data_IF_655564926219
#
_entry.id   IF_655564926219
#
_cell.length_a   1.000
_cell.length_b   1.000
_cell.length_c   1.000
_cell.angle_alpha   90.00
_cell.angle_beta   90.00
_cell.angle_gamma   90.00
#
_symmetry.space_group_name_H-M   'P 1'
#
loop_
_entity.id
_entity.type
_entity.pdbx_description
1 polymer ?
#
# COMPACT_ATOMS: atom_id res chain seq x y z
N UNK A 1 -3.40 5.82 18.29
CA UNK A 1 -2.43 5.37 17.98
C UNK A 1 -2.21 5.58 17.10
N UNK A 2 -1.94 7.66 17.11
CA UNK A 2 -0.82 8.41 16.49
C UNK A 2 0.52 8.35 16.53
N UNK A 3 1.15 7.37 16.44
CA UNK A 3 2.49 7.25 16.86
C UNK A 3 3.64 7.22 15.18
N UNK A 4 2.54 7.31 13.90
CA UNK A 4 3.57 6.99 12.64
C UNK A 4 3.79 8.17 11.54
N UNK A 5 3.43 9.08 12.14
CA UNK A 5 3.19 10.47 10.96
C UNK A 5 4.51 10.88 10.48
N UNK A 6 5.52 10.94 11.30
CA UNK A 6 6.57 12.03 11.03
C UNK A 6 7.80 11.08 10.64
N UNK A 7 7.72 9.79 10.81
CA UNK A 7 8.59 8.77 10.03
C UNK A 7 8.23 9.26 8.57
N UNK A 8 7.13 8.76 8.24
CA UNK A 8 6.22 8.91 6.83
C UNK A 8 6.86 9.86 5.59
N UNK A 9 6.80 11.22 6.70
CA UNK A 9 7.52 12.63 6.04
C UNK A 9 8.18 12.48 4.69
N UNK A 10 9.07 11.82 5.61
CA UNK A 10 10.55 12.13 4.95
C UNK A 10 11.02 10.73 3.59
N UNK A 11 10.01 9.53 4.07
CA UNK A 11 9.67 8.52 2.63
C UNK A 11 9.18 9.10 2.02
N UNK A 12 8.14 10.02 2.37
CA UNK A 12 6.86 10.51 1.16
C UNK A 12 7.33 11.40 -0.09
N UNK A 13 8.81 12.01 -0.26
CA UNK A 13 9.50 12.63 -1.11
C UNK A 13 10.41 11.34 -2.04
N UNK A 14 10.96 10.41 -1.72
CA UNK A 14 11.43 9.69 -1.93
C UNK A 14 10.77 8.23 -2.95
N UNK A 15 9.52 8.28 -1.84
CA UNK A 15 8.28 7.23 -2.45
C UNK A 15 7.89 7.98 -3.51
N UNK A 16 7.83 9.37 -3.53
CA UNK A 16 6.70 9.64 -4.77
C UNK A 16 7.88 10.19 -5.99
N UNK A 17 9.32 10.18 -5.84
CA UNK A 17 10.06 10.36 -7.02
C UNK A 17 10.11 8.62 -7.19
N UNK A 18 10.11 7.65 -6.66
CA UNK A 18 9.81 6.52 -7.25
C UNK A 18 8.67 6.24 -7.86
N UNK A 19 7.44 6.69 -7.22
CA UNK A 19 6.39 6.54 -8.05
C UNK A 19 6.12 7.02 -9.52
N UNK A 20 7.06 7.97 -9.44
CA UNK A 20 7.12 8.72 -10.88
C UNK A 20 7.85 8.10 -11.85
N UNK A 21 8.72 7.18 -11.54
CA UNK A 21 9.84 6.41 -12.20
C UNK A 21 11.36 6.96 -12.13
N UNK A 22 11.38 8.03 -11.27
CA UNK A 22 12.64 8.64 -11.04
C UNK A 22 13.61 7.79 -11.01
N UNK A 23 14.95 8.07 -11.55
CA UNK A 23 15.97 6.93 -11.88
C UNK A 23 16.98 6.48 -10.66
N UNK A 24 17.25 5.52 -10.30
CA UNK A 24 17.89 5.06 -9.52
C UNK A 24 19.47 4.74 -10.40
N UNK A 25 19.86 5.82 -9.56
CA UNK A 25 21.54 5.65 -9.45
C UNK A 25 22.40 4.68 -8.47
N UNK A 26 22.71 3.74 -8.48
CA UNK A 26 23.57 2.94 -7.32
C UNK A 26 23.97 4.24 -6.34
N UNK A 27 24.10 3.85 -5.25
CA UNK A 27 24.80 4.54 -4.24
C UNK A 27 24.01 5.78 -3.73
N UNK A 28 22.96 6.04 -4.44
CA UNK A 28 21.90 7.42 -3.87
C UNK A 28 21.17 6.41 -3.01
N UNK A 29 20.68 7.71 -2.64
CA UNK A 29 19.59 7.14 -1.30
C UNK A 29 17.94 6.94 -1.78
N UNK A 30 18.00 7.21 -3.02
CA UNK A 30 16.99 7.02 -3.98
C UNK A 30 17.44 5.23 -4.21
N UNK A 31 17.98 4.59 -4.61
CA UNK A 31 18.62 3.30 -4.94
C UNK A 31 18.34 2.64 -3.68
N UNK A 32 19.11 3.10 -2.35
CA UNK A 32 18.77 2.58 -1.20
C UNK A 32 17.29 2.46 -0.97
N UNK A 33 16.60 3.54 -0.74
CA UNK A 33 15.07 3.63 -0.54
C UNK A 33 14.54 2.53 -1.23
N UNK A 34 15.09 2.47 -2.79
CA UNK A 34 14.01 1.45 -3.88
C UNK A 34 14.49 -0.19 -3.05
N UNK A 35 15.73 -0.07 -2.52
CA UNK A 35 15.89 -1.49 -2.20
C UNK A 35 15.31 -1.65 -0.82
N UNK A 36 15.21 -1.10 -0.23
CA UNK A 36 14.37 -1.07 1.24
C UNK A 36 12.60 -1.29 0.71
N UNK A 37 12.23 -0.88 0.15
CA UNK A 37 10.84 -1.04 -0.43
C UNK A 37 10.01 -2.19 -1.07
N UNK A 38 11.52 -2.75 -1.68
CA UNK A 38 11.34 -3.69 -2.56
C UNK A 38 11.78 -5.59 -1.52
N UNK A 39 12.76 -5.01 -0.20
CA UNK A 39 12.49 -5.97 0.53
C UNK A 39 11.43 -6.97 0.52
N UNK A 40 11.58 -8.12 1.00
CA UNK A 40 10.68 -9.27 1.48
C UNK A 40 10.16 -8.78 3.08
N UNK A 41 10.35 -8.30 3.48
CA UNK A 41 10.27 -7.56 4.91
C UNK A 41 9.24 -6.56 4.87
N UNK A 42 9.23 -5.35 3.78
CA UNK A 42 8.73 -4.31 3.61
C UNK A 42 7.43 -5.07 2.58
N UNK A 43 7.42 -6.09 1.72
CA UNK A 43 6.54 -6.16 0.60
C UNK A 43 5.63 -7.12 1.47
N UNK A 44 6.10 -8.40 2.42
CA UNK A 44 5.20 -8.92 3.58
C UNK A 44 4.34 -7.59 4.35
N UNK A 45 4.83 -6.60 5.26
CA UNK A 45 3.98 -6.10 5.95
C UNK A 45 3.04 -5.33 5.07
N UNK A 46 2.89 -4.60 3.98
CA UNK A 46 2.25 -4.43 3.03
C UNK A 46 1.25 -5.27 2.96
N UNK A 47 1.32 -6.55 2.12
CA UNK A 47 0.55 -7.65 2.01
C UNK A 47 -0.38 -8.10 3.43
N UNK A 48 0.70 -8.14 4.82
CA UNK A 48 -0.53 -8.10 5.94
C UNK A 48 -1.31 -6.75 5.97
N UNK A 49 -0.84 -5.59 6.15
CA UNK A 49 -1.68 -4.32 5.74
C UNK A 49 -3.31 -4.43 4.98
N UNK A 50 -3.01 -5.05 3.91
CA UNK A 50 -4.12 -5.40 2.58
C UNK A 50 -4.48 -6.26 3.48
N UNK A 51 -4.26 -7.61 3.97
CA UNK A 51 -5.04 -8.59 4.36
C UNK A 51 -5.79 -8.47 5.75
N UNK A 52 -5.82 -7.73 6.76
CA UNK A 52 -6.19 -6.85 7.61
C UNK A 52 -7.42 -5.91 7.15
N UNK A 53 -7.17 -5.33 6.05
CA UNK A 53 -7.97 -3.94 5.77
C UNK A 53 -8.94 -4.96 5.23
N UNK A 54 -9.16 -6.38 4.07
CA UNK A 54 -10.06 -7.02 4.08
C UNK A 54 -10.41 -7.74 5.25
N UNK A 55 -10.16 -8.15 6.09
CA UNK A 55 -10.28 -9.12 7.34
C UNK A 55 -11.33 -7.77 8.18
N UNK A 56 -11.26 -6.69 8.30
CA UNK A 56 -12.02 -5.46 9.00
C UNK A 56 -12.93 -5.11 8.13
N UNK A 57 -13.21 -5.49 6.84
CA UNK A 57 -14.34 -4.95 6.40
C UNK A 57 -15.37 -6.27 6.72
N UNK A 58 -15.02 -7.57 6.36
CA UNK A 58 -15.78 -8.45 7.15
C UNK A 58 -16.14 -8.46 8.39
N UNK A 59 -15.33 -8.09 9.38
CA UNK A 59 -16.07 -8.41 10.75
C UNK A 59 -17.70 -7.35 10.73
N UNK A 60 -18.74 -8.10 10.99
CA UNK A 60 -19.69 -7.13 11.39
C UNK A 60 -19.97 -6.83 12.64
N UNK A 61 -19.21 -7.88 13.75
CA UNK A 61 -19.07 -7.63 14.62
C UNK A 61 -18.66 -5.99 15.05
N UNK A 62 -19.22 -5.10 15.89
CA UNK A 62 -18.74 -3.77 16.13
C UNK A 62 -17.74 -2.84 16.80
N UNK A 63 -17.06 -4.29 17.39
CA UNK A 63 -15.79 -3.95 17.77
C UNK A 63 -14.41 -3.53 16.91
N UNK A 64 -14.43 -3.90 15.73
CA UNK A 64 -13.56 -3.31 14.87
C UNK A 64 -13.48 -2.33 14.07
N UNK A 65 -15.28 -1.72 14.07
CA UNK A 65 -15.26 -0.72 13.52
C UNK A 65 -14.69 0.94 14.41
N UNK A 66 -14.80 0.74 15.63
CA UNK A 66 -14.25 2.00 16.33
C UNK A 66 -12.99 2.27 16.31
N UNK A 67 -11.87 1.34 15.41
CA UNK A 67 -10.64 1.41 15.37
C UNK A 67 -9.82 1.61 14.39
N UNK A 68 -10.79 1.62 13.19
CA UNK A 68 -10.10 1.97 11.48
C UNK A 68 -11.40 2.03 10.61
N UNK A 69 -11.76 3.26 10.34
CA UNK A 69 -12.32 3.90 9.38
C UNK A 69 -12.35 3.72 8.29
N UNK A 70 -12.61 1.97 8.02
CA UNK A 70 -12.52 1.68 6.46
C UNK A 70 -13.05 1.34 6.11
N UNK A 71 -13.70 1.57 4.51
CA UNK A 71 -14.40 2.05 3.11
C UNK A 71 -14.76 0.84 3.26
N UNK A 72 -15.95 0.03 3.75
CA UNK A 72 -16.28 -1.41 3.70
C UNK A 72 -16.41 -1.66 2.28
N UNK A 73 -17.60 -0.89 1.57
CA UNK A 73 -18.13 -1.18 -0.07
C UNK A 73 -16.62 -1.12 -0.85
N UNK A 74 -16.09 -0.44 -0.45
CA UNK A 74 -14.56 -0.20 -1.81
C UNK A 74 -13.79 -1.54 -1.53
N UNK A 75 -13.52 -1.61 -0.01
CA UNK A 75 -12.61 -2.69 -0.04
C UNK A 75 -13.11 -4.30 -0.67
N UNK A 76 -14.71 -4.67 -0.25
CA UNK A 76 -15.10 -5.38 -0.88
C UNK A 76 -15.57 -5.66 -1.92
N UNK A 77 -15.28 -4.22 -3.46
CA UNK A 77 -15.37 -4.29 -4.62
C UNK A 77 -13.93 -4.77 -5.36
N UNK A 78 -13.22 -4.41 -4.23
CA UNK A 78 -11.68 -3.98 -4.55
C UNK A 78 -10.93 -5.64 -4.42
N UNK A 79 -11.76 -6.30 -3.17
CA UNK A 79 -11.71 -7.87 -2.82
C UNK A 79 -10.50 -8.46 -3.94
N UNK A 80 -10.66 -8.89 -5.01
CA UNK A 80 -10.10 -9.49 -5.85
C UNK A 80 -8.48 -8.81 -6.26
N UNK A 81 -8.75 -7.52 -6.58
CA UNK A 81 -7.64 -6.55 -6.73
C UNK A 81 -6.44 -6.71 -5.72
N UNK A 82 -6.76 -6.54 -4.64
CA UNK A 82 -6.34 -6.94 -3.31
C UNK A 82 -5.66 -8.45 -3.19
N UNK A 83 -6.60 -9.14 -3.67
CA UNK A 83 -5.77 -10.43 -3.46
C UNK A 83 -4.95 -10.77 -4.98
N UNK A 84 -4.49 -10.29 -6.05
CA UNK A 84 -4.06 -10.49 -7.14
C UNK A 84 -2.46 -9.78 -6.23
N UNK A 85 -2.66 -8.39 -5.87
CA UNK A 85 -1.40 -7.40 -5.35
C UNK A 85 -0.92 -8.37 -4.22
N UNK A 86 -1.28 -8.54 -2.55
CA UNK A 86 -1.18 -9.69 -2.32
C UNK A 86 -0.63 -11.04 -2.73
N UNK A 87 -0.78 -11.55 -3.55
CA UNK A 87 -0.34 -12.34 -4.42
C UNK A 87 1.30 -12.09 -5.10
N UNK A 88 1.05 -11.49 -5.55
CA UNK A 88 2.51 -10.82 -6.36
C UNK A 88 3.27 -10.35 -5.09
N UNK A 89 2.76 -9.31 -4.11
CA UNK A 89 3.97 -9.22 -3.13
C UNK A 89 4.48 -10.40 -2.27
N UNK A 90 3.57 -11.66 -1.99
CA UNK A 90 4.21 -12.63 -1.79
C UNK A 90 4.89 -13.20 -2.58
N UNK A 91 5.13 -13.50 -3.69
CA UNK A 91 5.68 -14.37 -4.58
C UNK A 91 7.00 -14.62 -4.60
N UNK A 92 8.43 -15.23 -4.98
CA UNK A 92 9.49 -14.86 -4.98
C UNK A 92 9.86 -14.13 -6.19
N UNK A 93 9.27 -14.08 -6.97
CA UNK A 93 9.58 -13.08 -8.17
C UNK A 93 9.95 -11.37 -7.81
N UNK A 94 10.90 -11.08 -8.20
CA UNK A 94 11.33 -8.87 -8.30
C UNK A 94 10.32 -8.54 -8.06
N UNK A 95 9.62 -7.38 -7.61
CA UNK A 95 9.05 -6.46 -7.39
C UNK A 95 9.81 -5.64 -8.08
N UNK A 96 8.87 -4.36 -8.81
CA UNK A 96 8.84 -3.15 -9.38
C UNK A 96 8.74 -1.86 -7.82
N UNK A 97 10.26 -1.16 -7.95
CA UNK A 97 9.99 -0.14 -6.58
C UNK A 97 9.04 0.91 -6.90
N UNK A 98 9.21 1.01 -8.34
CA UNK A 98 7.47 1.84 -8.47
C UNK A 98 5.92 1.22 -8.61
N UNK A 99 5.62 0.43 -8.50
CA UNK A 99 4.51 -0.45 -7.93
C UNK A 99 4.66 -0.79 -6.39
N UNK A 100 5.23 -1.23 -5.80
CA UNK A 100 6.04 -0.32 -4.03
C UNK A 100 5.11 0.57 -3.67
N UNK A 101 6.26 1.70 -4.17
CA UNK A 101 6.03 3.05 -4.06
C UNK A 101 4.43 3.63 -3.90
N UNK A 102 4.37 2.94 -5.25
CA UNK A 102 3.00 3.60 -5.39
C UNK A 102 1.89 3.03 -4.18
N UNK A 103 1.77 1.75 -4.21
CA UNK A 103 0.91 1.05 -3.12
C UNK A 103 1.37 1.83 -1.93
N UNK A 104 2.40 1.71 -1.46
CA UNK A 104 2.85 2.15 0.06
C UNK A 104 2.19 3.92 0.02
N UNK A 105 2.26 4.29 -0.85
CA UNK A 105 1.81 6.07 -1.04
C UNK A 105 0.08 5.59 -0.67
N UNK A 106 -0.70 4.65 -1.23
CA UNK A 106 -2.20 4.42 -0.94
C UNK A 106 -2.27 4.17 0.15
N UNK A 107 -1.64 3.04 0.78
CA UNK A 107 -1.77 2.76 2.15
C UNK A 107 -1.53 4.00 2.83
N UNK A 108 -0.47 5.04 2.53
CA UNK A 108 0.22 5.88 3.59
C UNK A 108 -0.61 6.77 3.99
N UNK A 109 -1.28 7.25 2.49
CA UNK A 109 -2.49 8.43 3.17
C UNK A 109 -3.19 8.58 3.90
N UNK A 110 -3.90 7.48 4.51
CA UNK A 110 -4.72 7.96 5.32
C UNK A 110 -6.26 7.99 5.64
N UNK A 111 -5.99 8.52 4.42
CA UNK A 111 -7.65 9.18 3.52
C UNK A 111 -7.94 9.68 1.79
N UNK A 112 -7.20 8.03 1.84
CA UNK A 112 -7.56 7.40 0.37
C UNK A 112 -9.05 6.44 0.39
N UNK A 113 -9.12 5.67 -0.73
CA UNK A 113 -10.73 5.10 -1.25
C UNK A 113 -10.40 3.72 -0.48
N UNK A 114 -9.30 3.40 0.62
CA UNK A 114 -9.80 2.34 1.81
C UNK A 114 -10.19 2.78 2.72
N UNK A 115 -10.15 4.35 3.06
CA UNK A 115 -10.79 5.00 4.24
C UNK A 115 -12.27 5.30 4.06
N UNK A 116 -12.72 4.94 5.31
CA UNK A 116 -14.42 5.76 5.38
C UNK A 116 -14.57 6.71 4.82
N UNK A 117 -13.44 7.69 5.07
CA UNK A 117 -13.67 9.38 4.51
C UNK A 117 -13.05 10.18 3.28
N UNK A 118 -12.50 8.81 2.76
CA UNK A 118 -11.55 8.83 1.57
C UNK A 118 -12.51 8.73 0.45
N UNK A 119 -11.84 9.10 -0.68
CA UNK A 119 -12.94 9.34 -2.14
C UNK A 119 -12.02 8.82 -3.12
N UNK A 120 -12.75 7.86 -4.29
CA UNK A 120 -11.92 7.87 -5.47
C UNK A 120 -11.82 5.76 -5.49
N UNK A 121 -11.27 5.89 -6.61
CA UNK A 121 -11.36 4.38 -7.25
C UNK A 121 -10.30 3.47 -6.98
N UNK A 122 -10.61 2.72 -5.58
CA UNK A 122 -9.62 1.62 -5.41
C UNK A 122 -9.05 0.28 -6.27
N UNK A 123 -10.09 0.10 -6.81
CA UNK A 123 -10.08 -0.91 -7.97
C UNK A 123 -9.07 -0.49 -8.69
N UNK A 124 -9.47 0.51 -9.91
CA UNK A 124 -8.41 0.71 -10.55
C UNK A 124 -6.89 1.29 -9.88
N UNK A 125 -6.78 1.76 -8.64
CA UNK A 125 -5.39 2.11 -8.21
C UNK A 125 -4.98 0.76 -8.08
N UNK A 126 -5.36 -0.05 -7.55
CA UNK A 126 -4.77 -1.24 -7.33
C UNK A 126 -4.63 -2.13 -8.86
N UNK A 127 -5.39 -1.74 -9.57
CA UNK A 127 -4.81 -2.74 -10.61
C UNK A 127 -3.96 -1.97 -10.98
N UNK A 128 -3.67 -0.14 -11.20
CA UNK A 128 -2.30 0.27 -11.92
C UNK A 128 -1.12 -0.39 -10.97
N UNK A 129 -1.42 -0.56 -9.78
CA UNK A 129 -0.51 -0.91 -8.96
C UNK A 129 0.06 -2.88 -9.27
N UNK A 130 -0.93 -3.25 -10.03
CA UNK A 130 -0.43 -4.67 -10.32
C UNK A 130 -0.04 -4.55 -11.78
N UNK A 131 -0.63 -3.45 -12.51
CA UNK A 131 0.26 -3.87 -13.72
C UNK A 131 1.96 -2.82 -13.90
N UNK A 132 1.59 -1.86 -12.72
CA UNK A 132 3.25 -1.62 -12.92
C UNK A 132 4.04 -2.31 -11.33
N UNK A 133 3.61 -3.29 -10.47
CA UNK A 133 4.55 -4.57 -9.79
C UNK A 133 5.36 -5.35 -10.87
#
# INVERSE_FOLDING_TARGET
MMTKCLAMVRASRLDAALAVGAPTHPGTALAARATQLTSRRHREALARTLCDAVRDSGDRTGLIALRSPIHRANVDAARTAIGDVVARLRAPAPVSARGVARLHRILADGTGPLYRYGRGDLVGRLGAVSAAL
#
